data_IF_464966196443
#
_entry.id   IF_464966196443
#
_cell.length_a   1.000
_cell.length_b   1.000
_cell.length_c   1.000
_cell.angle_alpha   90.00
_cell.angle_beta   90.00
_cell.angle_gamma   90.00
#
_symmetry.space_group_name_H-M   'P 1'
#
loop_
_entity.id
_entity.type
_entity.pdbx_description
1 polymer ?
#
# COMPACT_ATOMS: atom_id res chain seq x y z
N UNK A 1 -15.83 -4.30 -3.31
CA UNK A 1 -14.59 -3.91 -3.10
C UNK A 1 -14.13 -2.78 -2.10
N UNK A 2 -14.33 -1.60 -2.03
CA UNK A 2 -14.36 -0.89 -1.14
C UNK A 2 -15.05 -0.58 -0.43
N UNK A 3 -15.52 -1.03 -0.01
CA UNK A 3 -16.54 -1.38 1.37
C UNK A 3 -15.52 -2.78 2.31
N UNK A 4 -14.59 -3.34 1.75
CA UNK A 4 -13.97 -4.15 2.72
C UNK A 4 -12.92 -3.14 3.68
N UNK A 5 -13.29 -3.59 5.14
CA UNK A 5 -12.06 -2.81 6.09
C UNK A 5 -10.77 -2.79 5.96
N UNK A 6 -10.64 -3.33 5.40
CA UNK A 6 -8.82 -3.93 4.69
C UNK A 6 -8.85 -3.07 3.73
N UNK A 7 -9.51 -2.35 2.74
CA UNK A 7 -9.00 -1.61 1.76
C UNK A 7 -8.94 -0.80 2.34
N UNK A 8 -7.69 0.41 2.33
CA UNK A 8 -7.46 1.56 2.41
C UNK A 8 -7.47 2.56 1.36
N UNK A 9 -7.93 2.00 0.34
CA UNK A 9 -8.03 3.03 -0.84
C UNK A 9 -8.31 2.32 -2.13
N UNK A 10 -9.10 3.04 -3.35
CA UNK A 10 -9.47 1.91 -4.57
C UNK A 10 -9.76 2.67 -5.98
N UNK A 11 -8.47 2.81 -6.75
CA UNK A 11 -8.86 3.43 -7.74
C UNK A 11 -9.11 2.82 -9.20
N UNK A 12 -10.11 3.87 -10.27
CA UNK A 12 -10.09 3.54 -10.93
C UNK A 12 -8.83 3.50 -12.33
N UNK A 13 -8.36 2.78 -13.09
CA UNK A 13 -7.00 3.01 -13.69
C UNK A 13 -7.49 2.29 -15.22
N UNK A 14 -7.16 3.72 -16.24
CA UNK A 14 -6.87 3.69 -17.45
C UNK A 14 -6.27 2.07 -18.11
N UNK A 15 -5.42 1.62 -17.28
CA UNK A 15 -4.49 0.66 -17.79
C UNK A 15 -4.43 -0.57 -17.99
N UNK A 16 -3.59 -1.61 -17.41
CA UNK A 16 -3.48 -2.99 -17.65
C UNK A 16 -4.32 -3.62 -16.57
N UNK A 17 -5.24 -3.14 -15.91
CA UNK A 17 -6.31 -3.39 -14.97
C UNK A 17 -7.03 -2.37 -14.82
N UNK A 18 -8.30 -2.71 -14.47
CA UNK A 18 -9.60 -1.58 -14.18
C UNK A 18 -9.07 -0.96 -12.56
N UNK A 19 -8.89 -1.95 -11.75
CA UNK A 19 -8.23 -1.21 -10.19
C UNK A 19 -7.69 -1.30 -9.58
N UNK A 20 -6.61 -0.31 -8.87
CA UNK A 20 -6.29 -0.55 -8.13
C UNK A 20 -6.53 -0.37 -6.70
N UNK A 21 -6.18 -1.32 -5.95
CA UNK A 21 -6.90 -1.37 -4.48
C UNK A 21 -5.63 -1.78 -3.46
N UNK A 22 -5.54 -0.44 -2.48
CA UNK A 22 -4.57 -0.57 -1.88
C UNK A 22 -5.24 -1.20 -0.53
N UNK A 23 -4.24 -2.35 0.30
CA UNK A 23 -4.86 -2.92 1.33
C UNK A 23 -3.88 -3.10 2.47
N UNK A 24 -4.47 -3.00 3.34
CA UNK A 24 -3.82 -3.08 4.68
C UNK A 24 -3.36 -3.95 5.58
N UNK A 25 -2.60 -4.65 6.19
CA UNK A 25 -2.72 -6.08 7.56
C UNK A 25 -1.63 -6.04 7.50
N UNK A 26 -1.84 -6.95 8.86
CA UNK A 26 -0.75 -7.45 9.43
C UNK A 26 -0.11 -8.39 8.99
N UNK A 27 0.14 -9.06 8.39
CA UNK A 27 0.96 -10.10 7.77
C UNK A 27 0.74 -10.35 5.91
N UNK A 28 1.40 -10.65 5.72
CA UNK A 28 1.91 -10.84 4.29
C UNK A 28 0.42 -12.41 4.40
N UNK A 29 0.14 -13.54 4.84
CA UNK A 29 -0.60 -14.63 4.84
C UNK A 29 -1.92 -14.15 4.84
N UNK A 30 -2.21 -12.89 5.69
CA UNK A 30 -3.75 -12.13 6.18
C UNK A 30 -4.04 -11.73 4.79
N UNK A 31 -2.69 -10.58 4.04
CA UNK A 31 -3.36 -10.31 2.61
C UNK A 31 -3.25 -11.38 1.57
N UNK A 32 -2.93 -12.67 1.44
CA UNK A 32 -3.24 -13.47 0.44
C UNK A 32 -4.13 -14.21 1.06
N UNK A 33 -4.66 -14.45 2.04
CA UNK A 33 -5.99 -15.46 2.28
C UNK A 33 -7.41 -13.91 1.87
N UNK A 34 -6.98 -13.08 2.11
CA UNK A 34 -7.69 -11.86 1.91
C UNK A 34 -8.19 -11.69 0.51
N UNK A 35 -6.97 -11.91 -0.52
CA UNK A 35 -7.33 -11.76 -2.28
C UNK A 35 -7.66 -12.76 -2.79
N UNK A 36 -7.34 -14.72 -1.82
CA UNK A 36 -8.09 -15.41 -2.88
C UNK A 36 -8.99 -15.58 -2.16
N UNK A 37 -9.76 -15.61 -1.24
CA UNK A 37 -11.00 -15.68 -0.54
C UNK A 37 -11.64 -14.72 -0.58
N UNK A 38 -11.91 -13.72 -0.90
CA UNK A 38 -12.66 -11.72 -0.95
C UNK A 38 -13.08 -11.44 -1.67
N UNK A 39 -11.61 -11.24 -2.65
CA UNK A 39 -11.14 -10.39 -3.85
C UNK A 39 -11.50 -11.40 -5.04
N UNK A 40 -10.53 -12.30 -4.90
CA UNK A 40 -10.83 -12.98 -6.54
C UNK A 40 -11.97 -13.95 -6.90
N UNK A 41 -12.62 -14.34 -5.44
CA UNK A 41 -14.25 -14.79 -5.56
C UNK A 41 -15.45 -13.84 -6.20
N UNK A 42 -15.25 -12.57 -6.19
CA UNK A 42 -16.16 -11.77 -6.50
C UNK A 42 -16.52 -12.18 -8.10
N UNK A 43 -17.82 -11.78 -8.53
CA UNK A 43 -18.34 -11.83 -9.49
C UNK A 43 -18.05 -10.68 -10.45
N UNK A 44 -17.36 -10.96 -11.68
CA UNK A 44 -16.70 -9.67 -12.68
C UNK A 44 -15.18 -10.23 -12.83
N UNK A 45 -14.66 -10.66 -11.58
CA UNK A 45 -13.02 -9.85 -11.48
C UNK A 45 -12.42 -11.21 -12.20
N UNK A 46 -11.51 -11.19 -12.88
CA UNK A 46 -11.18 -12.07 -13.85
C UNK A 46 -10.15 -12.29 -13.63
N UNK A 47 -8.95 -11.74 -13.01
CA UNK A 47 -7.57 -11.78 -12.51
C UNK A 47 -7.19 -10.73 -11.62
N UNK A 48 -6.44 -10.83 -10.51
CA UNK A 48 -5.58 -10.28 -9.51
C UNK A 48 -4.27 -10.49 -9.52
N UNK A 49 -3.32 -9.64 -9.38
CA UNK A 49 -2.00 -9.34 -9.36
C UNK A 49 -2.04 -8.34 -7.84
N UNK A 50 -0.76 -8.70 -7.10
CA UNK A 50 -0.52 -8.68 -5.63
C UNK A 50 0.74 -7.72 -5.75
N UNK A 51 1.19 -6.39 -5.42
CA UNK A 51 2.40 -5.83 -5.23
C UNK A 51 2.62 -5.30 -4.11
N UNK A 52 3.63 -5.02 -3.38
CA UNK A 52 3.95 -4.69 -2.01
C UNK A 52 4.53 -3.08 -2.47
N UNK A 53 4.51 -2.24 -1.61
CA UNK A 53 4.92 -1.29 -1.39
C UNK A 53 5.58 -1.11 -0.52
N UNK A 54 7.42 -0.83 -1.02
CA UNK A 54 8.51 -0.88 -0.09
C UNK A 54 8.43 0.23 0.69
N UNK A 55 8.49 1.23 -0.62
CA UNK A 55 8.74 3.22 0.28
C UNK A 55 8.11 3.79 -1.26
N UNK A 56 6.83 4.81 -0.07
CA UNK A 56 7.18 6.18 -0.80
C UNK A 56 8.28 7.27 -0.88
N UNK A 57 8.34 7.69 -1.79
CA UNK A 57 9.20 8.71 -2.64
C UNK A 57 8.37 10.11 -2.18
N UNK A 58 7.16 10.12 -2.86
CA UNK A 58 6.37 11.26 -2.45
C UNK A 58 4.80 11.34 -2.60
N UNK A 59 4.16 11.83 -1.32
CA UNK A 59 2.93 11.24 -1.56
C UNK A 59 2.18 12.42 -1.31
N UNK A 60 0.79 12.49 -1.66
CA UNK A 60 -0.05 13.93 -1.77
C UNK A 60 0.63 15.24 -2.86
N UNK A 61 1.47 15.22 -3.07
CA UNK A 61 1.97 16.29 -3.67
C UNK A 61 3.52 16.62 -3.35
N UNK A 62 3.83 15.73 -1.71
CA UNK A 62 5.13 16.46 -1.01
C UNK A 62 6.09 15.38 -0.96
N UNK A 63 7.36 15.68 -1.20
CA UNK A 63 8.17 14.59 -0.86
C UNK A 63 8.69 14.14 0.77
N UNK A 64 8.49 12.56 0.19
CA UNK A 64 9.21 12.21 1.81
C UNK A 64 10.37 12.33 1.93
N UNK A 65 10.96 13.59 2.53
CA UNK A 65 12.62 14.05 2.90
C UNK A 65 13.11 12.50 3.92
N UNK A 66 13.94 12.33 4.05
CA UNK A 66 14.88 11.48 4.47
C UNK A 66 15.07 12.29 5.76
N UNK A 67 14.71 11.55 7.10
CA UNK A 67 14.93 11.90 8.58
C UNK A 67 16.13 11.28 8.32
N UNK A 68 17.71 11.76 7.77
CA UNK A 68 18.73 11.26 7.81
C UNK A 68 18.57 11.09 9.44
N UNK A 69 18.97 9.99 10.22
CA UNK A 69 19.20 9.87 11.86
C UNK A 69 20.51 10.52 11.63
N UNK A 70 20.81 11.18 10.87
CA UNK A 70 22.12 12.22 12.00
C UNK A 70 22.01 13.83 12.34
N UNK A 71 21.82 13.29 13.38
CA UNK A 71 22.30 14.31 14.84
C UNK A 71 21.99 14.22 16.62
N UNK A 72 22.73 12.71 16.50
CA UNK A 72 22.83 12.66 17.71
C UNK A 72 24.20 12.68 18.19
N UNK A 73 24.79 14.43 17.58
CA UNK A 73 26.24 14.74 18.04
C UNK A 73 25.80 16.13 18.85
N UNK A 74 25.30 15.74 20.11
CA UNK A 74 25.30 16.75 20.95
C UNK A 74 25.88 17.63 20.87
N UNK A 75 25.73 19.36 20.19
CA UNK A 75 26.84 20.22 20.94
C UNK A 75 27.21 20.61 21.80
N UNK A 76 28.76 20.06 22.07
CA UNK A 76 29.61 19.77 23.06
C UNK A 76 29.94 21.96 23.32
N UNK A 77 29.37 22.22 23.74
CA UNK A 77 29.91 23.57 24.49
C UNK A 77 30.80 23.30 25.16
N UNK A 78 31.99 24.30 25.49
CA UNK A 78 33.28 24.22 26.66
C UNK A 78 32.95 24.57 27.45
#
# INVERSE_FOLDING_TARGET
IARFDEVESCYLMSGAYDLLVVVKQSSLHKVASFVSERLSTIEGIVSTATHFMLRAYKEQGYLIEQVEEEKDRLDVTP
#
